data_IF_456501642673
#
_entry.id   IF_456501642673
#
_cell.length_a   1.000
_cell.length_b   1.000
_cell.length_c   1.000
_cell.angle_alpha   90.00
_cell.angle_beta   90.00
_cell.angle_gamma   90.00
#
_symmetry.space_group_name_H-M   'P 1'
#
loop_
_entity.id
_entity.type
_entity.pdbx_description
1 polymer ?
#
# COMPACT_ATOMS: atom_id res chain seq x y z
N UNK A 1 -1.97 -28.10 -40.95
CA UNK A 1 -0.88 -27.64 -40.37
C UNK A 1 -0.05 -26.49 -39.86
N UNK A 2 0.26 -25.62 -41.12
CA UNK A 2 1.29 -24.44 -40.98
C UNK A 2 0.15 -23.04 -40.45
N UNK A 3 -1.37 -22.96 -40.16
CA UNK A 3 -1.70 -22.10 -39.84
C UNK A 3 -1.69 -21.83 -38.38
N UNK A 4 -2.28 -23.43 -37.73
CA UNK A 4 -2.88 -23.66 -36.36
C UNK A 4 -0.65 -23.78 -35.31
N UNK A 5 0.39 -23.59 -36.38
CA UNK A 5 1.49 -23.21 -35.78
C UNK A 5 1.46 -21.22 -35.60
N UNK A 6 1.10 -20.89 -36.82
CA UNK A 6 0.94 -19.15 -36.54
C UNK A 6 0.41 -18.34 -35.73
N UNK A 7 -0.66 -19.20 -35.44
CA UNK A 7 -1.44 -18.96 -34.40
C UNK A 7 -1.26 -19.08 -32.85
N UNK A 8 -0.31 -20.19 -32.78
CA UNK A 8 0.23 -20.30 -31.48
C UNK A 8 1.78 -19.93 -31.38
N UNK A 9 2.18 -19.45 -32.20
CA UNK A 9 3.39 -18.28 -32.41
C UNK A 9 2.47 -16.99 -32.06
N UNK A 10 1.52 -16.44 -32.47
CA UNK A 10 1.33 -15.64 -32.01
C UNK A 10 0.36 -15.18 -30.78
N UNK A 11 -0.07 -16.10 -30.01
CA UNK A 11 -0.45 -16.05 -28.75
C UNK A 11 0.67 -16.88 -28.06
N UNK A 12 2.21 -16.73 -28.33
CA UNK A 12 3.12 -16.78 -27.53
C UNK A 12 3.88 -15.35 -27.48
N UNK A 13 3.74 -14.70 -28.53
CA UNK A 13 4.50 -12.93 -28.78
C UNK A 13 3.47 -12.59 -28.19
N UNK A 14 1.66 -12.45 -27.58
CA UNK A 14 0.96 -12.07 -27.25
C UNK A 14 1.44 -12.21 -25.85
N UNK A 15 1.60 -13.21 -24.82
CA UNK A 15 2.26 -13.72 -23.76
C UNK A 15 3.03 -12.77 -23.06
N UNK A 16 4.05 -12.58 -24.15
CA UNK A 16 5.51 -12.06 -23.61
C UNK A 16 5.41 -10.39 -23.54
N UNK A 17 4.81 -10.61 -24.01
CA UNK A 17 4.18 -8.65 -24.67
C UNK A 17 2.89 -8.14 -23.68
N UNK A 18 2.98 -8.46 -22.45
CA UNK A 18 2.60 -7.86 -21.00
C UNK A 18 3.40 -6.83 -20.82
N UNK A 19 2.98 -5.61 -20.72
CA UNK A 19 3.69 -4.16 -20.23
C UNK A 19 3.84 -4.88 -19.05
N UNK A 20 4.84 -5.03 -18.42
CA UNK A 20 5.18 -4.33 -16.76
C UNK A 20 5.06 -3.05 -16.93
N UNK A 21 3.91 -2.83 -16.32
CA UNK A 21 3.74 -1.27 -15.43
C UNK A 21 5.62 -0.61 -15.23
N UNK A 22 6.06 0.07 -15.89
CA UNK A 22 7.27 0.66 -14.75
C UNK A 22 6.67 1.92 -13.87
N UNK A 23 6.07 1.33 -13.22
CA UNK A 23 5.26 2.52 -12.08
C UNK A 23 5.75 1.74 -10.60
N UNK A 24 5.21 2.44 -9.40
CA UNK A 24 5.26 2.32 -8.37
C UNK A 24 4.72 1.00 -7.76
N UNK A 25 5.06 0.20 -7.11
CA UNK A 25 4.28 -1.32 -6.69
C UNK A 25 3.47 -0.63 -5.51
N UNK A 26 2.20 -1.26 -5.46
CA UNK A 26 1.17 -1.89 -4.77
C UNK A 26 1.33 -3.05 -3.57
N UNK A 27 2.35 -2.48 -2.88
CA UNK A 27 3.12 -3.09 -1.94
C UNK A 27 1.58 -4.18 -1.22
N UNK A 28 1.50 -3.23 -1.09
CA UNK A 28 -0.15 -4.40 -0.04
C UNK A 28 -1.38 -3.14 0.11
N UNK A 29 -2.73 -3.72 0.39
CA UNK A 29 -3.99 -3.56 0.89
C UNK A 29 -3.95 -3.61 2.25
N UNK A 30 -4.25 -3.29 3.58
CA UNK A 30 -4.69 -3.68 5.00
C UNK A 30 -6.00 -2.45 5.41
N UNK A 31 -6.96 -3.01 6.27
CA UNK A 31 -7.37 -2.56 7.21
C UNK A 31 -6.97 -1.91 8.40
N UNK A 32 -7.02 -0.60 8.55
CA UNK A 32 -6.94 0.03 9.32
C UNK A 32 -7.70 -0.27 10.69
N UNK A 33 -8.99 0.08 10.57
CA UNK A 33 -10.07 0.05 10.95
C UNK A 33 -11.59 -0.33 10.21
N UNK A 34 -12.49 -0.28 10.69
CA UNK A 34 -13.68 -0.52 10.12
C UNK A 34 -14.24 0.58 8.95
N UNK A 35 -14.04 1.81 9.21
CA UNK A 35 -13.64 3.33 8.42
C UNK A 35 -12.55 3.50 7.49
N UNK A 36 -11.50 2.60 8.25
CA UNK A 36 -10.18 3.23 6.83
C UNK A 36 -9.80 2.46 6.06
N UNK A 37 -9.11 1.72 4.83
CA UNK A 37 -8.24 1.15 4.52
C UNK A 37 -7.44 2.00 4.32
N UNK A 38 -6.17 0.93 4.41
CA UNK A 38 -4.18 1.43 4.14
C UNK A 38 -3.89 0.60 2.55
N UNK A 39 -3.54 1.53 1.95
CA UNK A 39 -2.90 1.52 0.28
C UNK A 39 -1.51 1.79 0.47
N UNK A 40 -1.04 0.48 0.46
CA UNK A 40 0.96 0.80 0.68
C UNK A 40 1.49 0.37 -0.57
N UNK A 41 2.21 1.30 -1.13
CA UNK A 41 3.20 1.63 -2.52
C UNK A 41 4.79 1.83 -2.20
N UNK A 42 4.90 0.86 -2.88
CA UNK A 42 6.93 1.30 -2.46
C UNK A 42 7.25 1.88 -3.92
N UNK A 43 8.35 2.84 -3.96
CA UNK A 43 9.02 3.08 -5.35
C UNK A 43 10.13 2.45 -5.61
N UNK A 44 10.68 1.62 -5.16
CA UNK A 44 11.76 0.31 -5.00
C UNK A 44 12.13 -0.07 -3.65
N UNK A 45 13.55 -0.58 -3.84
CA UNK A 45 13.93 -1.53 -2.64
C UNK A 45 15.27 -1.16 -2.87
N UNK A 46 16.01 -0.95 -1.56
CA UNK A 46 17.26 -1.30 -1.23
C UNK A 46 17.98 -2.95 -1.32
N UNK A 47 18.81 -3.44 -2.03
CA UNK A 47 19.18 -4.29 -1.88
C UNK A 47 21.06 -4.38 -1.79
N UNK A 48 21.50 -5.77 -0.75
CA UNK A 48 22.35 -5.81 -0.46
C UNK A 48 23.65 -7.12 -1.00
N UNK A 49 24.37 -6.70 -1.75
CA UNK A 49 24.76 -7.85 -2.60
C UNK A 49 26.56 -8.02 -2.52
N UNK A 50 26.98 -8.83 -2.08
CA UNK A 50 28.67 -8.90 -1.80
C UNK A 50 28.97 -7.48 -1.23
N UNK A 51 28.60 -6.88 -0.07
CA UNK A 51 28.88 -5.49 0.21
C UNK A 51 28.83 -4.65 -0.16
N UNK A 52 28.15 -4.46 -1.56
CA UNK A 52 27.65 -3.36 -2.49
C UNK A 52 26.02 -3.08 -1.98
N UNK A 53 25.88 -1.84 -1.45
CA UNK A 53 24.42 -1.77 -1.86
C UNK A 53 23.70 -1.04 -2.81
N UNK A 54 22.49 -1.35 -3.33
CA UNK A 54 21.98 -1.01 -4.72
C UNK A 54 20.30 -0.71 -4.45
N UNK A 55 20.26 0.34 -5.15
CA UNK A 55 18.87 0.85 -5.36
C UNK A 55 18.15 0.15 -6.87
N UNK A 56 17.20 -0.12 -6.53
CA UNK A 56 16.15 -1.28 -7.21
C UNK A 56 14.76 -0.20 -7.55
N UNK A 57 14.78 0.68 -8.50
CA UNK A 57 13.34 1.53 -8.75
C UNK A 57 12.42 0.48 -9.42
N UNK A 58 11.39 0.59 -8.99
CA UNK A 58 9.91 -0.12 -9.79
C UNK A 58 9.36 0.06 -10.97
N UNK A 59 9.88 1.70 -11.03
CA UNK A 59 9.96 2.79 -12.57
C UNK A 59 9.11 4.13 -12.15
N UNK A 60 8.04 4.75 -12.68
CA UNK A 60 7.63 5.93 -12.24
C UNK A 60 6.96 6.09 -10.60
N UNK A 61 7.57 6.54 -9.93
CA UNK A 61 6.97 6.65 -8.65
C UNK A 61 5.53 7.30 -8.40
N UNK A 62 4.98 6.81 -7.71
CA UNK A 62 4.10 7.05 -7.04
C UNK A 62 3.31 8.49 -7.00
N UNK A 63 2.24 8.73 -7.99
CA UNK A 63 1.75 9.85 -8.00
C UNK A 63 1.19 10.94 -7.33
N UNK A 64 2.01 11.48 -6.42
CA UNK A 64 1.17 11.23 -4.60
C UNK A 64 0.20 12.39 -4.55
N UNK A 65 -0.14 13.42 -6.00
CA UNK A 65 -1.08 14.14 -5.91
C UNK A 65 -2.33 13.70 -6.43
N UNK A 66 -2.53 13.00 -7.45
CA UNK A 66 -3.36 11.77 -7.60
C UNK A 66 -4.04 10.89 -6.65
N UNK A 67 -2.86 10.03 -5.70
CA UNK A 67 -2.86 9.26 -4.96
C UNK A 67 -3.87 9.88 -3.68
N UNK A 68 -3.62 11.34 -3.58
CA UNK A 68 -4.71 11.92 -2.46
C UNK A 68 -6.01 12.38 -2.71
N UNK A 69 -6.21 12.08 -4.05
CA UNK A 69 -7.55 12.60 -4.51
C UNK A 69 -8.74 11.18 -4.47
N UNK A 70 -9.97 11.08 -4.05
CA UNK A 70 -10.82 10.44 -3.54
C UNK A 70 -11.19 9.94 -4.58
N UNK A 71 -11.24 10.71 -6.03
CA UNK A 71 -12.15 10.31 -6.99
C UNK A 71 -11.13 9.49 -8.09
N UNK A 72 -9.56 9.06 -7.40
CA UNK A 72 -9.16 8.00 -8.26
C UNK A 72 -8.81 6.60 -7.34
N UNK A 73 -10.03 6.16 -6.63
CA UNK A 73 -10.10 5.75 -5.90
C UNK A 73 -11.94 4.85 -5.43
N UNK A 74 -12.21 3.49 -5.56
CA UNK A 74 -12.94 2.87 -5.89
C UNK A 74 -13.49 1.50 -4.95
N UNK A 75 -14.13 1.53 -4.18
CA UNK A 75 -14.10 0.23 -2.90
C UNK A 75 -15.51 -0.42 -3.64
N UNK A 76 -15.20 -1.64 -3.89
CA UNK A 76 -16.93 -2.09 -4.19
C UNK A 76 -16.80 -4.02 -3.61
N UNK A 77 -18.21 -3.84 -3.30
CA UNK A 77 -18.67 -5.17 -2.83
C UNK A 77 -19.97 -6.02 -3.49
N UNK A 78 -19.85 -7.16 -3.57
CA UNK A 78 -21.08 -8.11 -4.01
C UNK A 78 -21.80 -8.06 -2.70
N UNK A 79 -21.49 -8.68 -1.49
CA UNK A 79 -22.04 -8.79 -0.50
C UNK A 79 -22.14 -8.29 0.40
N UNK A 80 -21.42 -6.86 0.50
CA UNK A 80 -22.00 -5.36 1.32
C UNK A 80 -23.10 -4.58 0.64
N UNK A 81 -24.45 -4.33 0.63
CA UNK A 81 -25.28 -3.61 -0.12
C UNK A 81 -24.53 -2.04 -0.18
N UNK A 82 -24.03 -1.56 0.72
CA UNK A 82 -23.17 0.13 1.10
C UNK A 82 -22.46 0.41 -0.17
N UNK A 83 -22.22 -1.37 -0.74
CA UNK A 83 -20.95 -1.52 -1.59
C UNK A 83 -21.19 -1.62 -3.07
N UNK A 84 -22.45 -1.86 -3.27
CA UNK A 84 -22.44 -2.72 -4.31
C UNK A 84 -22.60 -2.32 -5.85
N UNK A 85 -22.26 -0.73 -6.37
CA UNK A 85 -21.97 -0.09 -7.58
C UNK A 85 -20.63 0.35 -7.45
N UNK A 86 -19.73 0.57 -6.42
CA UNK A 86 -18.50 1.41 -5.82
C UNK A 86 -19.30 2.20 -5.57
N UNK A 87 -18.00 2.53 -4.56
CA UNK A 87 -17.72 3.96 -3.56
C UNK A 87 -16.77 4.52 -3.60
N UNK A 88 -16.40 5.87 -3.85
CA UNK A 88 -15.58 6.94 -3.59
C UNK A 88 -15.52 6.65 -1.83
N UNK A 89 -14.08 6.95 -1.59
CA UNK A 89 -13.73 7.54 -0.09
C UNK A 89 -14.32 8.48 0.27
N UNK A 90 -14.77 9.05 1.03
CA UNK A 90 -15.00 10.67 1.96
C UNK A 90 -13.94 11.69 1.38
N UNK A 91 -12.58 11.25 1.93
CA UNK A 91 -10.93 11.90 2.18
C UNK A 91 -10.06 10.66 1.62
N UNK A 92 -9.02 11.09 1.34
CA UNK A 92 -7.68 10.55 1.34
C UNK A 92 -6.50 11.54 2.02
N UNK A 93 -5.98 10.33 3.02
CA UNK A 93 -4.27 11.09 3.52
C UNK A 93 -3.86 10.56 3.05
N UNK A 94 -2.35 11.03 3.47
CA UNK A 94 -0.93 10.31 3.29
C UNK A 94 0.05 10.75 3.84
N UNK A 95 0.96 9.20 4.09
CA UNK A 95 2.40 9.97 4.40
C UNK A 95 3.06 8.86 3.36
N UNK A 96 4.47 9.73 3.05
CA UNK A 96 6.04 9.15 2.35
C UNK A 96 7.05 8.66 3.75
N UNK A 97 7.63 8.15 3.44
CA UNK A 97 8.66 7.73 4.29
C UNK A 97 9.77 6.76 3.51
N UNK A 98 10.88 6.99 3.41
CA UNK A 98 12.31 6.37 3.42
C UNK A 98 12.34 4.79 3.49
N UNK A 99 12.01 3.96 2.86
CA UNK A 99 12.00 2.56 2.95
C UNK A 99 13.29 1.67 2.65
N UNK A 100 14.45 2.58 2.63
CA UNK A 100 15.49 1.91 2.60
C UNK A 100 16.40 3.47 1.61
N UNK A 101 18.18 2.92 2.25
CA UNK A 101 19.09 3.80 1.64
C UNK A 101 20.51 3.42 1.23
N UNK A 102 20.84 3.72 0.23
CA UNK A 102 22.24 2.84 0.09
C UNK A 102 23.19 3.75 0.03
N UNK A 103 23.97 3.77 0.54
CA UNK A 103 25.70 4.14 0.67
C UNK A 103 26.22 4.09 -0.58
N UNK A 104 26.65 4.81 -1.62
CA UNK A 104 27.14 5.02 -2.76
C UNK A 104 28.57 5.06 -2.57
N UNK A 105 29.31 5.10 -3.75
CA UNK A 105 30.79 6.03 -3.86
C UNK A 105 30.75 7.13 -2.85
N UNK A 106 31.77 7.80 -2.50
CA UNK A 106 32.46 8.81 -2.22
C UNK A 106 32.57 10.14 -3.27
N UNK A 107 32.06 11.33 -2.58
CA UNK A 107 32.15 12.33 -3.86
C UNK A 107 33.14 12.90 -3.35
N UNK A 108 34.63 13.49 -3.75
CA UNK A 108 35.10 14.40 -2.93
C UNK A 108 34.95 15.62 -3.13
N UNK A 109 33.51 16.28 -3.93
CA UNK A 109 33.02 17.58 -4.46
C UNK A 109 32.41 18.23 -3.20
N UNK A 110 31.79 17.39 -2.41
CA UNK A 110 30.25 17.53 -1.03
C UNK A 110 31.67 16.64 -0.10
N UNK A 111 32.89 16.04 -0.23
CA UNK A 111 33.53 15.62 1.02
C UNK A 111 32.26 14.45 1.97
N UNK A 112 31.65 13.54 1.45
CA UNK A 112 30.33 13.03 1.89
C UNK A 112 30.25 12.05 0.55
N UNK A 113 29.68 10.84 1.05
CA UNK A 113 29.17 9.70 0.35
C UNK A 113 27.72 10.17 -0.40
N UNK A 114 27.85 9.23 -1.77
CA UNK A 114 26.51 10.04 -2.14
C UNK A 114 25.54 8.85 -1.77
N UNK A 115 24.13 9.31 -1.07
CA UNK A 115 23.08 8.60 -0.94
C UNK A 115 22.13 8.57 -2.08
N UNK A 116 21.80 7.44 -2.26
CA UNK A 116 20.23 7.16 -2.66
C UNK A 116 19.15 6.72 -1.77
N UNK A 117 18.06 6.95 -2.26
CA UNK A 117 17.00 6.08 -1.27
C UNK A 117 15.99 5.97 -2.17
N UNK A 118 14.86 5.02 -1.72
CA UNK A 118 13.81 4.71 -1.96
C UNK A 118 12.47 4.74 -1.26
N UNK A 119 10.93 4.79 -1.45
CA UNK A 119 10.13 5.94 -0.25
C UNK A 119 8.70 4.35 -0.47
N UNK A 120 8.60 4.36 0.69
CA UNK A 120 7.22 3.96 1.10
C UNK A 120 6.18 4.97 1.28
N UNK A 121 5.01 4.80 0.24
CA UNK A 121 3.76 5.53 0.35
C UNK A 121 2.85 4.90 1.32
N UNK A 122 1.86 5.46 2.42
CA UNK A 122 0.72 4.71 2.67
C UNK A 122 -0.29 6.02 2.24
N UNK A 123 -1.45 5.27 1.83
CA UNK A 123 -2.32 6.14 1.78
C UNK A 123 -3.51 4.99 2.65
N UNK A 124 -4.14 6.98 3.00
CA UNK A 124 -5.28 5.86 4.03
C UNK A 124 -7.04 6.59 3.05
N UNK A 125 -7.71 5.96 3.37
CA UNK A 125 -8.75 5.89 2.65
C UNK A 125 -9.87 6.15 3.53
N UNK A 126 -10.42 7.14 3.76
CA UNK A 126 -11.80 7.28 4.86
C UNK A 126 -12.91 6.90 4.20
N UNK A 127 -13.59 5.52 4.40
CA UNK A 127 -14.75 5.13 3.42
C UNK A 127 -16.13 6.06 4.16
N UNK A 128 -16.73 5.90 3.08
CA UNK A 128 -18.43 6.50 3.41
C UNK A 128 -18.82 5.93 4.40
N UNK A 129 -18.87 4.12 4.22
CA UNK A 129 -19.51 3.63 5.47
C UNK A 129 -18.86 2.54 6.15
N UNK A 130 -18.96 1.64 7.06
CA UNK A 130 -17.71 0.85 7.91
C UNK A 130 -17.86 -0.43 7.03
N UNK A 131 -16.80 -0.75 7.18
CA UNK A 131 -16.94 -2.34 6.41
C UNK A 131 -17.71 -3.39 6.94
N UNK A 132 -18.04 -4.33 6.80
CA UNK A 132 -18.58 -5.65 7.52
C UNK A 132 -18.28 -6.98 7.70
N UNK A 133 -17.88 -7.19 8.74
CA UNK A 133 -17.02 -8.38 9.14
C UNK A 133 -17.36 -9.51 7.86
N UNK A 134 -16.73 -10.42 7.72
CA UNK A 134 -16.65 -10.94 6.66
C UNK A 134 -16.98 -11.07 5.14
N UNK A 135 -16.77 -9.98 4.96
CA UNK A 135 -17.12 -9.25 2.95
C UNK A 135 -16.70 -8.87 2.70
N UNK A 136 -16.02 -9.65 1.43
CA UNK A 136 -15.31 -9.09 0.11
C UNK A 136 -15.29 -8.02 -0.34
N UNK A 137 -14.37 -7.06 -0.34
CA UNK A 137 -14.23 -5.88 -0.98
C UNK A 137 -13.19 -5.92 -2.60
N UNK A 138 -13.06 -5.22 -3.64
CA UNK A 138 -12.70 -5.19 -4.21
C UNK A 138 -12.02 -3.21 -4.21
N UNK A 139 -10.75 -2.88 -4.23
CA UNK A 139 -10.43 -1.63 -4.14
C UNK A 139 -10.11 -1.38 -5.59
N UNK A 140 -10.59 -0.80 -6.43
CA UNK A 140 -10.31 -0.15 -8.11
C UNK A 140 -9.31 1.17 -7.29
N UNK A 141 -8.34 1.21 -8.73
CA UNK A 141 -6.89 2.41 -8.47
C UNK A 141 -6.61 2.99 -9.82
N UNK A 142 -6.84 4.01 -9.62
CA UNK A 142 -6.73 4.74 -11.23
C UNK A 142 -5.36 4.86 -11.52
N UNK A 143 -5.36 4.19 -12.83
CA UNK A 143 -3.67 4.77 -13.60
C UNK A 143 -2.94 5.59 -12.89
N UNK A 144 -4.21 6.90 -13.24
CA UNK A 144 -3.29 8.54 -12.74
C UNK A 144 -2.62 8.28 -11.49
N UNK A 145 -2.60 7.33 -10.60
CA UNK A 145 -2.01 7.30 -9.70
C UNK A 145 -0.22 6.73 -10.19
N UNK A 146 -0.20 6.25 -11.07
CA UNK A 146 0.86 5.83 -11.50
C UNK A 146 1.30 4.23 -10.71
N UNK A 147 0.08 3.46 -10.57
CA UNK A 147 0.82 2.24 -9.40
C UNK A 147 0.71 1.07 -10.89
N UNK A 148 1.61 0.15 -10.65
CA UNK A 148 1.60 -1.36 -11.07
C UNK A 148 0.09 -2.34 -11.19
N UNK A 149 -0.71 -2.25 -10.42
CA UNK A 149 -1.83 -2.70 -10.35
C UNK A 149 -3.11 -2.04 -9.82
N UNK A 150 -4.10 -1.93 -10.85
CA UNK A 150 -5.22 -1.17 -10.88
C UNK A 150 -6.72 -1.64 -9.81
N UNK A 151 -6.03 -3.02 -9.15
CA UNK A 151 -7.39 -3.52 -8.40
C UNK A 151 -6.42 -4.43 -7.70
N UNK A 152 -7.65 -4.98 -5.95
CA UNK A 152 -6.87 -5.32 -5.07
C UNK A 152 -8.06 -5.91 -4.34
N UNK A 153 -8.46 -7.20 -4.68
CA UNK A 153 -9.63 -7.52 -3.64
C UNK A 153 -8.99 -8.34 -2.50
N UNK A 154 -9.63 -8.31 -1.53
CA UNK A 154 -9.66 -8.31 0.19
C UNK A 154 -10.87 -8.74 0.97
N UNK A 155 -11.04 -9.23 2.01
CA UNK A 155 -12.29 -9.66 2.96
C UNK A 155 -11.61 -9.08 4.29
N UNK A 156 -12.80 -8.10 4.59
CA UNK A 156 -12.93 -7.65 6.31
C UNK A 156 -12.91 -8.34 6.96
N UNK A 157 -11.98 -8.67 7.91
CA UNK A 157 -12.00 -10.03 8.72
C UNK A 157 -11.33 -9.65 10.10
N UNK A 158 -12.23 -9.02 11.24
CA UNK A 158 -11.36 -8.63 12.42
C UNK A 158 -10.64 -9.49 13.26
N UNK A 159 -10.42 -11.32 12.98
CA UNK A 159 -9.66 -11.62 13.71
C UNK A 159 -8.72 -12.19 12.93
N UNK A 160 -8.08 -11.70 11.67
CA UNK A 160 -7.27 -11.72 11.01
C UNK A 160 -6.43 -10.43 10.30
N UNK A 161 -7.44 -9.35 10.53
CA UNK A 161 -6.13 -8.21 10.30
C UNK A 161 -5.84 -7.41 11.65
N UNK A 162 -4.66 -7.30 11.52
CA UNK A 162 -3.61 -6.76 12.02
C UNK A 162 -3.81 -5.66 11.89
N UNK A 163 -4.40 -4.88 13.15
CA UNK A 163 -4.91 -3.15 12.74
C UNK A 163 -2.93 -2.45 13.01
N UNK A 164 -2.79 -1.22 12.64
CA UNK A 164 -1.49 -0.79 12.42
C UNK A 164 -2.00 0.32 13.79
N UNK A 165 -3.22 0.47 13.99
CA UNK A 165 -3.77 1.45 14.86
C UNK A 165 -3.47 0.70 16.31
N UNK A 166 -3.13 -0.43 17.01
CA UNK A 166 -3.21 -1.12 17.77
C UNK A 166 -1.83 -1.49 18.10
N UNK A 167 -1.37 -0.58 19.56
CA UNK A 167 0.15 -0.70 19.59
C UNK A 167 -0.01 -1.35 20.88
N UNK A 168 0.78 -2.21 21.28
CA UNK A 168 1.53 -3.26 22.54
C UNK A 168 2.16 -2.78 23.30
N UNK A 169 2.66 -2.20 24.28
CA UNK A 169 3.76 -2.09 25.15
C UNK A 169 4.31 -2.97 26.19
N UNK A 170 4.41 -4.08 25.50
CA UNK A 170 4.79 -4.95 26.49
C UNK A 170 6.26 -4.65 27.84
N UNK A 171 5.39 -3.97 28.77
CA UNK A 171 6.74 -4.15 29.76
C UNK A 171 6.94 -5.54 30.77
N UNK A 172 8.13 -6.33 30.37
CA UNK A 172 8.70 -7.63 30.81
C UNK A 172 8.04 -8.98 30.18
N UNK A 173 8.71 -9.51 30.14
CA UNK A 173 8.40 -11.02 29.55
C UNK A 173 7.86 -12.01 30.79
N UNK A 174 7.53 -11.37 31.34
CA UNK A 174 7.06 -12.04 33.02
C UNK A 174 5.26 -12.24 32.90
N UNK A 175 4.69 -13.97 32.52
CA UNK A 175 3.55 -13.57 32.15
C UNK A 175 2.20 -13.44 33.12
N UNK A 176 2.88 -13.28 34.64
CA UNK A 176 1.81 -13.28 35.65
C UNK A 176 1.82 -11.87 36.32
N UNK A 177 2.68 -11.07 36.23
CA UNK A 177 2.60 -9.48 37.03
C UNK A 177 2.25 -8.74 35.83
N UNK A 178 1.19 -7.80 36.09
CA UNK A 178 1.39 -6.44 35.53
C UNK A 178 0.06 -6.40 34.84
N UNK A 179 -0.17 -5.25 34.77
CA UNK A 179 -1.54 -4.55 33.75
C UNK A 179 -0.93 -4.39 32.55
N UNK A 180 -1.63 -5.19 31.44
CA UNK A 180 -1.07 -5.54 30.32
C UNK A 180 -2.33 -4.45 29.47
N UNK A 181 -1.00 -3.57 29.13
CA UNK A 181 -2.12 -2.19 27.96
C UNK A 181 -1.77 -2.18 26.96
N UNK A 182 -2.17 -1.89 26.01
CA UNK A 182 -2.42 -1.29 24.97
C UNK A 182 -2.88 0.51 24.41
N UNK A 183 -2.04 0.79 23.25
CA UNK A 183 -2.84 1.95 23.15
C UNK A 183 -3.17 1.70 21.70
N UNK A 184 -4.36 3.28 21.52
CA UNK A 184 -5.10 2.85 20.13
C UNK A 184 -4.99 3.87 19.90
N UNK A 185 -4.01 4.23 18.47
CA UNK A 185 -3.96 5.88 17.72
C UNK A 185 -3.16 5.07 16.34
N UNK A 186 -3.78 6.28 15.84
CA UNK A 186 -3.31 6.13 14.43
C UNK A 186 -2.82 7.48 13.48
N UNK A 187 -1.39 7.54 12.84
CA UNK A 187 -1.13 9.01 12.39
C UNK A 187 -1.42 8.71 10.68
N UNK A 188 -2.31 9.37 10.26
CA UNK A 188 -2.65 9.17 9.12
C UNK A 188 -2.05 10.39 8.11
N UNK A 189 -0.76 11.00 8.48
CA UNK A 189 0.24 11.57 7.48
C UNK A 189 -0.56 13.20 7.96
N UNK A 190 -0.94 13.67 6.47
CA UNK A 190 -1.70 14.88 6.33
C UNK A 190 -3.00 15.43 6.62
N UNK A 191 -3.46 13.76 7.37
CA UNK A 191 -4.70 13.51 8.01
C UNK A 191 -4.65 14.16 9.55
N UNK A 192 -3.52 14.26 10.00
CA UNK A 192 -3.78 14.07 11.80
C UNK A 192 -3.78 12.93 12.56
N UNK A 193 -3.94 13.13 13.45
CA UNK A 193 -4.59 11.76 14.37
C UNK A 193 -5.96 11.20 13.98
N UNK A 194 -6.07 10.11 13.68
CA UNK A 194 -7.34 9.70 13.96
C UNK A 194 -8.06 9.66 15.34
N UNK A 195 -8.73 10.04 14.96
CA UNK A 195 -9.57 10.00 16.73
C UNK A 195 -10.71 8.50 16.52
N UNK A 196 -10.32 8.24 17.63
CA UNK A 196 -11.02 6.87 17.89
C UNK A 196 -12.13 7.04 19.14
N UNK A 197 -12.27 7.88 19.57
CA UNK A 197 -13.12 8.73 20.55
C UNK A 197 -14.96 8.09 19.67
N UNK A 198 -15.17 8.18 18.59
CA UNK A 198 -16.22 8.13 17.76
C UNK A 198 -16.70 6.84 17.66
N UNK A 199 -15.80 5.55 17.63
CA UNK A 199 -16.08 4.37 18.01
C UNK A 199 -16.30 3.67 19.39
N UNK A 200 -16.53 4.19 20.33
CA UNK A 200 -16.92 4.34 21.94
C UNK A 200 -18.64 3.88 21.86
#
# INVERSE_FOLDING_TARGET
MRKLRLLALLVLLYAAAVPRLWATRLAEVRVLDRDYVMVIFKDGDVTFVNDAQQVVRYGTALNTTSAGLPANWSLASSDDPNYGAGRNPTSCHRKSKLNGMAQMEWLTTVNDFRYEHTTEHVVFLKLPFSMVQGKTYTLTINGNTNTDATSRTFTYDIFNSRSEAVHVNVVGYYPSTGIKAADLYAWLGDGGARDYTALQ
#
